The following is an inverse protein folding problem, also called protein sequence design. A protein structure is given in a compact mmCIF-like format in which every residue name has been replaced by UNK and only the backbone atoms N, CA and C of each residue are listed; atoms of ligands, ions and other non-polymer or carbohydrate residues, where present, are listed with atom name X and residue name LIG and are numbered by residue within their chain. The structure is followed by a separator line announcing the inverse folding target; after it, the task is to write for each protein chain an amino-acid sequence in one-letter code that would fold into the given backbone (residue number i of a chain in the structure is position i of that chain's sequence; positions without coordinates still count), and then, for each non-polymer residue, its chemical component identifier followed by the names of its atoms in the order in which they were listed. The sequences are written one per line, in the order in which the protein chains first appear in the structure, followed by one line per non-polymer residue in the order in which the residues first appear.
data_IF_760411703634
#
_entry.id   IF_760411703634
#
_cell.length_a   1.000
_cell.length_b   1.000
_cell.length_c   1.000
_cell.angle_alpha   90.00
_cell.angle_beta   90.00
_cell.angle_gamma   90.00
#
_symmetry.space_group_name_H-M   'P 1'
#
loop_
_entity.id
_entity.type
_entity.pdbx_description
1 polymer ?
#
# COMPACT_ATOMS: atom_id res chain seq x y z
N UNK A 1 17.01 0.29 -10.67
CA UNK A 1 15.84 0.53 -10.03
C UNK A 1 15.92 -0.85 -8.81
N UNK A 2 15.27 -0.55 -8.26
CA UNK A 2 14.62 -1.49 -7.41
C UNK A 2 14.45 -3.22 -7.35
N UNK A 3 13.50 -3.00 -8.38
CA UNK A 3 13.09 -3.95 -9.27
C UNK A 3 14.05 -5.05 -10.24
N UNK A 4 15.40 -4.19 -10.60
CA UNK A 4 16.27 -5.17 -11.01
C UNK A 4 16.80 -5.95 -10.10
N UNK A 5 17.36 -5.25 -9.05
CA UNK A 5 17.54 -6.08 -7.97
C UNK A 5 16.67 -7.35 -6.92
N UNK A 6 15.69 -7.86 -7.61
CA UNK A 6 15.31 -8.60 -7.30
C UNK A 6 14.07 -8.11 -5.91
N UNK A 7 13.91 -6.61 -5.92
CA UNK A 7 13.32 -5.90 -4.69
C UNK A 7 11.78 -6.38 -4.67
N UNK A 8 11.04 -6.88 -4.32
CA UNK A 8 9.46 -6.71 -4.99
C UNK A 8 8.55 -5.95 -3.47
N UNK A 9 7.38 -4.53 -4.11
CA UNK A 9 6.63 -4.39 -3.16
C UNK A 9 5.28 -4.78 -3.39
N UNK A 10 4.85 -5.15 -2.69
CA UNK A 10 3.36 -5.53 -2.65
C UNK A 10 2.69 -4.38 -1.72
N UNK A 11 1.62 -4.13 -2.70
CA UNK A 11 0.59 -2.88 -2.08
C UNK A 11 -1.32 -3.62 -2.06
N UNK A 12 -1.66 -3.23 -1.70
CA UNK A 12 -3.13 -3.32 -1.51
C UNK A 12 -3.64 -1.90 -2.72
N UNK A 13 -4.26 -2.72 -3.75
CA UNK A 13 -4.73 -1.05 -4.41
C UNK A 13 -5.84 0.14 -3.73
N UNK A 14 -5.13 0.78 -4.08
CA UNK A 14 -6.20 2.44 -3.34
C UNK A 14 -7.59 2.64 -3.79
N UNK A 15 -8.38 2.51 -2.96
CA UNK A 15 -10.01 2.95 -3.49
C UNK A 15 -10.22 4.09 -3.15
N UNK A 16 -10.97 4.78 -3.74
CA UNK A 16 -11.53 5.77 -3.87
C UNK A 16 -12.00 6.45 -1.93
N UNK A 17 -11.32 7.74 -2.28
CA UNK A 17 -11.49 8.43 -0.35
C UNK A 17 -11.19 7.94 0.03
N UNK A 18 -9.83 6.86 -0.17
CA UNK A 18 -8.33 6.24 1.37
C UNK A 18 -8.05 7.66 1.33
N UNK A 19 -7.38 7.72 2.49
CA UNK A 19 -6.66 8.99 3.02
C UNK A 19 -5.25 8.20 4.34
N UNK A 20 -4.11 8.49 3.88
CA UNK A 20 -3.00 7.73 4.89
C UNK A 20 -1.43 7.86 4.34
N UNK A 21 -0.91 6.88 5.50
CA UNK A 21 0.61 6.61 4.69
C UNK A 21 -0.06 5.60 3.98
N UNK A 22 0.86 4.74 3.12
CA UNK A 22 0.76 3.59 2.47
C UNK A 22 1.84 2.62 3.25
N UNK A 23 0.57 1.83 3.49
CA UNK A 23 1.87 0.14 4.03
C UNK A 23 2.29 -0.55 2.64
N UNK A 24 3.70 -0.49 2.61
CA UNK A 24 4.13 -1.33 1.84
C UNK A 24 5.03 -2.75 2.56
N UNK A 25 4.71 -4.09 1.56
CA UNK A 25 5.46 -5.12 1.84
C UNK A 25 6.65 -5.14 0.71
N UNK A 26 7.64 -5.28 1.54
CA UNK A 26 8.93 -5.59 0.83
C UNK A 26 9.91 -6.68 0.65
N UNK A 27 9.81 -7.59 -0.29
CA UNK A 27 10.15 -8.84 -0.44
C UNK A 27 11.40 -9.18 -1.09
N UNK A 28 12.53 -9.47 -0.75
CA UNK A 28 13.97 -9.54 -2.07
C UNK A 28 13.94 -11.09 -1.78
N UNK A 29 14.09 -11.67 -3.05
CA UNK A 29 14.06 -12.77 -4.05
C UNK A 29 14.98 -13.03 -4.28
N UNK A 30 16.21 -12.02 -3.97
CA UNK A 30 17.57 -12.89 -4.35
C UNK A 30 18.33 -13.26 -3.36
N UNK A 31 19.26 -14.20 -3.07
CA UNK A 31 19.70 -14.89 -2.14
C UNK A 31 21.10 -13.74 -1.29
N UNK A 32 21.16 -12.70 -2.41
CA UNK A 32 21.70 -11.61 -2.03
C UNK A 32 21.25 -10.41 -0.93
N UNK A 33 21.59 -10.11 0.11
CA UNK A 33 21.65 -9.35 1.06
C UNK A 33 21.05 -7.51 0.83
N UNK A 34 20.33 -6.94 -0.02
CA UNK A 34 20.06 -5.50 -0.34
C UNK A 34 19.90 -4.36 0.90
N UNK A 35 20.19 -3.34 0.22
CA UNK A 35 19.74 -2.24 0.99
C UNK A 35 19.29 -1.11 0.39
N UNK A 36 18.01 -0.77 0.95
CA UNK A 36 16.99 0.23 0.64
C UNK A 36 17.23 1.65 1.72
N UNK A 37 16.75 2.51 1.44
CA UNK A 37 17.39 3.72 2.03
C UNK A 37 15.98 4.30 2.10
N UNK A 38 15.79 5.09 3.05
CA UNK A 38 14.78 6.36 2.98
C UNK A 38 15.00 7.04 1.82
N UNK A 39 13.87 8.03 1.52
CA UNK A 39 13.66 9.10 0.06
C UNK A 39 14.12 8.46 -1.33
N UNK A 40 14.39 7.12 -1.57
CA UNK A 40 14.64 6.75 -2.60
C UNK A 40 13.50 5.85 -2.97
N UNK A 41 13.22 6.24 -4.18
CA UNK A 41 11.79 6.24 -5.12
C UNK A 41 12.19 4.81 -5.15
N UNK A 42 10.70 4.23 -4.85
CA UNK A 42 10.75 2.67 -4.03
C UNK A 42 9.86 2.02 -5.17
N UNK A 43 8.63 3.14 -5.32
CA UNK A 43 7.55 2.17 -6.11
C UNK A 43 6.85 4.00 -6.25
N UNK A 44 5.89 3.52 -7.33
CA UNK A 44 5.28 4.13 -8.53
C UNK A 44 3.79 3.97 -8.13
N UNK A 45 3.05 5.11 -7.49
CA UNK A 45 1.61 5.56 -7.87
C UNK A 45 1.11 5.82 -9.03
N UNK A 46 0.00 4.50 -9.84
CA UNK A 46 -0.90 4.89 -10.71
C UNK A 46 -2.10 5.51 -10.47
N UNK A 47 -2.81 6.88 -10.74
CA UNK A 47 -3.74 6.97 -10.62
C UNK A 47 -4.76 6.49 -11.92
N UNK A 48 -6.21 5.87 -11.84
CA UNK A 48 -6.69 5.89 -12.76
C UNK A 48 -8.06 6.36 -12.47
N UNK A 49 -8.54 7.01 -13.69
CA UNK A 49 -10.00 7.51 -13.99
C UNK A 49 -10.97 6.71 -13.66
N UNK A 50 -11.79 6.27 -12.76
CA UNK A 50 -13.19 6.08 -13.02
C UNK A 50 -14.09 6.77 -14.26
N UNK A 51 -15.23 5.81 -14.54
CA UNK A 51 -15.98 6.34 -15.80
C UNK A 51 -17.12 7.28 -14.99
N UNK A 52 -17.77 6.72 -13.20
CA UNK A 52 -18.73 7.35 -12.77
C UNK A 52 -18.26 7.95 -11.64
N UNK A 53 -18.95 8.34 -10.62
CA UNK A 53 -18.68 8.57 -9.14
C UNK A 53 -19.13 7.67 -8.41
N UNK A 54 -17.76 7.26 -7.23
CA UNK A 54 -17.82 5.94 -6.66
C UNK A 54 -19.32 6.32 -5.70
N UNK A 55 -19.89 5.68 -5.75
CA UNK A 55 -20.99 5.75 -4.62
C UNK A 55 -20.70 5.34 -3.40
N UNK A 56 -19.81 4.20 -2.97
CA UNK A 56 -19.49 4.55 -1.40
C UNK A 56 -18.00 4.29 -1.32
N UNK A 57 -17.34 5.02 -1.18
CA UNK A 57 -16.08 5.57 -1.11
C UNK A 57 -15.07 4.42 0.31
N UNK A 58 -14.03 4.36 0.57
CA UNK A 58 -13.35 3.65 1.66
C UNK A 58 -13.51 4.47 2.73
N UNK A 59 -13.94 6.07 2.91
CA UNK A 59 -13.77 6.61 3.66
C UNK A 59 -15.71 6.41 4.16
N UNK A 60 -16.33 6.38 3.32
CA UNK A 60 -17.90 6.26 3.86
C UNK A 60 -17.83 4.90 4.95
N UNK A 61 -17.26 3.81 4.15
CA UNK A 61 -17.09 2.34 4.61
C UNK A 61 -16.93 2.45 6.05
N UNK A 62 -16.17 3.15 6.39
CA UNK A 62 -15.08 3.27 7.65
C UNK A 62 -13.99 2.45 7.57
N UNK A 63 -13.39 2.40 6.42
CA UNK A 63 -12.50 1.25 6.05
C UNK A 63 -11.45 1.14 7.35
N UNK A 64 -10.97 0.48 7.50
CA UNK A 64 -10.28 -0.37 8.55
C UNK A 64 -8.80 0.44 8.64
N UNK A 65 -8.02 1.01 7.21
CA UNK A 65 -6.75 1.82 7.51
C UNK A 65 -7.02 2.93 7.40
N UNK A 66 -8.20 3.42 7.32
CA UNK A 66 -8.20 4.85 6.72
C UNK A 66 -7.56 5.95 7.88
N UNK A 67 -6.98 7.25 7.48
CA UNK A 67 -6.19 7.97 8.10
C UNK A 67 -5.11 7.16 9.15
N UNK A 68 -4.66 6.19 8.16
CA UNK A 68 -3.09 5.33 9.07
C UNK A 68 -2.32 5.94 8.85
N UNK A 69 -1.09 6.08 10.18
CA UNK A 69 -0.26 6.57 10.67
C UNK A 69 0.38 5.71 10.95
N UNK A 70 2.18 5.83 10.49
CA UNK A 70 2.87 4.80 10.32
C UNK A 70 3.04 3.04 10.18
N UNK A 71 3.54 2.48 10.50
CA UNK A 71 3.06 0.41 10.11
C UNK A 71 2.11 0.14 10.93
N UNK A 72 1.00 0.23 10.29
CA UNK A 72 -0.33 -0.55 10.81
C UNK A 72 -0.31 -2.28 10.75
N UNK A 73 -0.47 -2.88 11.84
CA UNK A 73 -0.21 -4.22 12.02
C UNK A 73 -1.67 -4.68 11.33
N UNK A 74 -1.84 -5.85 10.65
CA UNK A 74 -3.14 -6.47 10.08
C UNK A 74 -4.38 -6.68 10.85
N UNK A 75 -5.28 -5.90 10.67
CA UNK A 75 -6.56 -5.92 11.53
C UNK A 75 -7.60 -7.72 11.26
N UNK A 76 -7.02 -8.49 11.57
CA UNK A 76 -7.82 -9.75 11.86
C UNK A 76 -9.30 -9.11 12.49
N UNK A 77 -10.77 -9.24 12.04
CA UNK A 77 -11.45 -9.00 12.73
C UNK A 77 -12.07 -10.62 13.11
N UNK A 78 -12.28 -10.61 14.52
CA UNK A 78 -12.74 -11.86 15.25
C UNK A 78 -14.29 -11.75 14.72
N UNK A 79 -13.91 -13.63 13.94
CA UNK A 79 -15.15 -14.34 13.91
C UNK A 79 -16.12 -14.05 15.18
N UNK A 80 -17.16 -13.37 15.46
CA UNK A 80 -17.98 -13.41 16.46
C UNK A 80 -18.67 -14.81 15.96
#
# INVERSE_FOLDING_TARGET
TYARCGIIVNVTPFEPGFEGHITIEISNTTPLPAKIYANEGIAQVLFLEGDEQCETTYSDRKGKYQSQRGITLPRILKQS
#
